data_IF_103394062047
#
_entry.id   IF_103394062047
#
_cell.length_a   1.000
_cell.length_b   1.000
_cell.length_c   1.000
_cell.angle_alpha   90.00
_cell.angle_beta   90.00
_cell.angle_gamma   90.00
#
_symmetry.space_group_name_H-M   'P 1'
#
loop_
_entity.id
_entity.type
_entity.pdbx_description
1 polymer ?
#
# COMPACT_ATOMS: atom_id res chain seq x y z
N UNK A 1 24.98 -6.17 -1.05
CA UNK A 1 24.96 -7.69 -1.25
C UNK A 1 23.86 -7.96 -2.12
N UNK A 2 23.89 -8.69 -3.30
CA UNK A 2 22.57 -9.35 -3.67
C UNK A 2 21.64 -10.38 -3.08
N UNK A 3 20.78 -9.34 -2.95
CA UNK A 3 19.60 -10.62 -1.39
C UNK A 3 19.27 -11.69 -2.54
N UNK A 4 19.31 -12.53 -1.69
CA UNK A 4 18.76 -14.39 -2.08
C UNK A 4 17.43 -14.47 -2.77
N UNK A 5 16.99 -15.35 -3.65
CA UNK A 5 15.84 -15.91 -3.42
C UNK A 5 15.30 -16.73 -3.13
N UNK A 6 13.61 -16.28 -2.62
CA UNK A 6 13.40 -16.95 -1.27
C UNK A 6 12.45 -18.31 -1.53
N UNK A 7 12.92 -19.48 -1.32
CA UNK A 7 12.17 -20.84 -1.55
C UNK A 7 11.68 -21.24 -2.71
N UNK A 8 10.86 -22.53 -3.03
CA UNK A 8 10.09 -22.96 -4.07
C UNK A 8 9.49 -22.83 -4.74
N UNK A 9 8.93 -21.51 -4.53
CA UNK A 9 7.63 -21.57 -5.83
C UNK A 9 8.29 -19.66 -6.05
N UNK A 10 8.95 -19.81 -7.36
CA UNK A 10 8.98 -19.15 -8.40
C UNK A 10 9.97 -18.06 -7.77
N UNK A 11 10.48 -16.87 -8.95
CA UNK A 11 11.53 -15.70 -8.70
C UNK A 11 11.10 -14.53 -7.71
N UNK A 12 10.06 -14.68 -6.98
CA UNK A 12 9.52 -13.22 -6.06
C UNK A 12 10.76 -13.25 -4.93
N UNK A 13 10.30 -11.65 -4.48
CA UNK A 13 11.41 -11.43 -3.60
C UNK A 13 10.59 -10.90 -2.56
N UNK A 14 10.73 -11.89 -1.59
CA UNK A 14 9.35 -11.89 -0.41
C UNK A 14 10.35 -11.46 0.71
N UNK A 15 9.31 -10.17 1.50
CA UNK A 15 9.82 -10.26 2.75
C UNK A 15 8.67 -10.38 3.73
N UNK A 16 8.91 -10.18 5.21
CA UNK A 16 7.81 -9.89 6.13
C UNK A 16 7.85 -8.80 6.69
N UNK A 17 6.35 -8.13 6.95
CA UNK A 17 6.36 -6.98 7.32
C UNK A 17 5.98 -7.55 8.58
N UNK A 18 6.45 -6.16 9.61
CA UNK A 18 6.18 -6.50 11.17
C UNK A 18 5.28 -4.71 11.64
N UNK A 19 5.05 -4.08 11.10
CA UNK A 19 4.27 -2.59 11.03
C UNK A 19 4.41 -1.98 10.14
N UNK A 20 3.63 -0.63 10.31
CA UNK A 20 4.01 0.37 9.44
C UNK A 20 3.64 1.65 10.32
N UNK A 21 4.59 2.30 9.87
CA UNK A 21 4.75 3.96 11.01
C UNK A 21 4.12 4.85 10.20
N UNK A 22 2.90 5.44 10.14
CA UNK A 22 2.68 7.01 9.54
C UNK A 22 2.99 8.11 10.24
N UNK A 23 3.61 8.98 9.69
CA UNK A 23 4.56 9.84 10.55
C UNK A 23 5.40 8.97 11.13
N UNK A 24 4.75 9.76 13.00
CA UNK A 24 5.72 9.34 13.81
C UNK A 24 5.25 8.23 14.52
N UNK A 25 3.97 7.73 14.26
CA UNK A 25 2.78 7.01 14.65
C UNK A 25 3.18 5.25 14.58
N UNK A 26 3.19 4.47 15.21
CA UNK A 26 3.33 3.12 14.72
C UNK A 26 1.75 2.75 14.83
N UNK A 27 1.62 1.97 13.55
CA UNK A 27 -0.06 1.67 13.45
C UNK A 27 -0.37 0.00 14.52
N UNK A 28 0.68 -0.66 15.09
CA UNK A 28 0.50 -1.94 15.39
C UNK A 28 -0.31 -3.14 14.82
N UNK A 29 -0.12 -2.73 13.62
CA UNK A 29 -1.22 -3.97 13.08
C UNK A 29 -1.79 -4.84 13.38
N UNK A 30 -2.34 -5.39 13.11
CA UNK A 30 -3.42 -6.82 13.53
C UNK A 30 -3.44 -7.35 12.26
N UNK A 31 -2.84 -8.31 11.64
CA UNK A 31 -2.55 -9.14 10.59
C UNK A 31 -4.03 -10.22 10.90
N UNK A 32 -5.09 -9.98 11.80
CA UNK A 32 -5.95 -10.51 12.44
C UNK A 32 -7.16 -11.32 11.22
N UNK A 33 -7.07 -10.30 9.66
CA UNK A 33 -8.40 -11.35 8.96
C UNK A 33 -7.18 -10.98 7.54
N UNK A 34 -5.86 -11.15 7.28
CA UNK A 34 -5.37 -11.58 6.35
C UNK A 34 -5.10 -12.94 5.86
N UNK A 35 -5.84 -13.36 4.82
CA UNK A 35 -6.05 -14.47 4.08
C UNK A 35 -4.39 -15.10 3.89
N UNK A 36 -4.05 -16.12 4.24
CA UNK A 36 -2.70 -16.35 3.82
C UNK A 36 -2.82 -16.75 2.80
N UNK A 37 -2.54 -16.35 1.55
CA UNK A 37 -2.32 -16.80 -0.03
C UNK A 37 -1.39 -18.69 0.03
N UNK A 38 -1.98 -19.56 -0.59
CA UNK A 38 -1.70 -20.52 -0.66
C UNK A 38 -0.17 -20.47 -1.22
N UNK A 39 -0.11 -19.19 -2.07
CA UNK A 39 1.79 -18.32 -2.25
C UNK A 39 2.63 -18.64 -1.44
N UNK A 40 1.96 -17.94 -0.43
CA UNK A 40 3.18 -17.01 0.44
C UNK A 40 2.91 -17.49 1.79
N UNK A 41 2.07 -18.49 2.53
CA UNK A 41 1.69 -18.83 3.59
C UNK A 41 2.31 -18.41 4.95
N UNK A 42 2.68 -16.78 4.46
CA UNK A 42 2.28 -15.83 6.12
C UNK A 42 2.06 -14.58 5.39
N UNK A 43 0.62 -14.39 6.24
CA UNK A 43 -0.08 -13.15 5.89
C UNK A 43 0.66 -12.06 6.25
N UNK A 44 1.58 -11.80 6.93
CA UNK A 44 2.79 -10.07 6.71
C UNK A 44 3.71 -10.25 5.63
N UNK A 45 3.96 -11.90 4.51
CA UNK A 45 4.61 -11.50 3.37
C UNK A 45 4.14 -10.38 2.62
N UNK A 46 5.31 -9.39 1.90
CA UNK A 46 4.83 -8.95 0.96
C UNK A 46 5.97 -8.92 -0.05
N UNK A 47 5.39 -8.73 -0.90
CA UNK A 47 6.10 -8.90 -2.44
C UNK A 47 6.61 -7.79 -2.79
N UNK A 48 8.21 -7.71 -3.33
CA UNK A 48 8.88 -6.63 -3.98
C UNK A 48 9.00 -6.65 -5.09
N UNK A 49 8.54 -6.07 -6.31
CA UNK A 49 8.38 -5.98 -7.87
C UNK A 49 8.75 -4.61 -8.50
N UNK A 50 9.37 -4.33 -9.82
CA UNK A 50 9.33 -3.61 -10.26
C UNK A 50 8.26 -3.07 -11.59
N UNK A 51 7.41 -4.11 -11.43
CA UNK A 51 5.95 -4.24 -12.71
C UNK A 51 4.79 -3.99 -12.08
N UNK A 52 4.86 -3.60 -10.31
CA UNK A 52 3.44 -2.70 -9.93
C UNK A 52 3.64 -1.81 -9.95
N UNK A 53 2.33 -0.48 -9.95
CA UNK A 53 2.50 0.67 -10.27
C UNK A 53 2.37 0.80 -8.94
N UNK A 54 1.00 0.15 -8.04
CA UNK A 54 0.19 0.13 -6.68
C UNK A 54 0.95 -0.48 -5.43
N UNK A 55 0.84 -0.09 -4.55
CA UNK A 55 1.31 -0.81 -3.44
C UNK A 55 -0.31 -1.75 -2.86
N UNK A 56 -0.47 -2.76 -2.80
CA UNK A 56 -0.93 -3.48 -2.77
C UNK A 56 -1.09 -4.27 -0.91
N UNK A 57 -2.20 -4.43 -0.26
CA UNK A 57 -1.80 -4.65 0.99
C UNK A 57 -3.30 -5.45 1.36
N UNK A 58 -3.33 -6.48 1.98
CA UNK A 58 -4.18 -7.34 2.51
C UNK A 58 -5.75 -6.14 3.17
N UNK A 59 -6.79 -6.60 2.99
CA UNK A 59 -7.63 -5.46 3.38
C UNK A 59 -7.52 -5.23 4.88
N UNK A 60 -7.92 -5.93 5.61
CA UNK A 60 -7.48 -5.17 6.94
C UNK A 60 -6.37 -4.68 7.18
N UNK A 61 -5.28 -4.76 6.38
CA UNK A 61 -4.01 -4.05 6.34
C UNK A 61 -4.21 -2.57 6.23
N UNK A 62 -4.77 -3.22 4.72
CA UNK A 62 -5.45 -1.59 3.81
C UNK A 62 -5.97 -0.86 5.28
N UNK A 63 -7.31 -1.36 5.35
CA UNK A 63 -8.31 -0.59 6.23
C UNK A 63 -7.38 0.52 7.52
N UNK A 64 -6.50 -0.57 8.00
CA UNK A 64 -5.54 0.13 8.95
C UNK A 64 -5.21 1.43 8.82
N UNK A 65 -4.16 1.10 7.76
CA UNK A 65 -3.47 2.26 7.14
C UNK A 65 -4.29 3.58 6.61
N UNK A 66 -5.73 2.84 5.78
CA UNK A 66 -6.25 4.16 5.03
C UNK A 66 -7.08 5.11 6.24
N UNK A 67 -7.52 4.02 7.27
CA UNK A 67 -8.25 5.56 8.75
C UNK A 67 -7.07 6.18 9.28
N UNK A 68 -5.52 5.49 9.39
CA UNK A 68 -4.82 5.85 10.12
C UNK A 68 -4.14 7.43 8.95
N UNK A 69 -3.96 7.11 7.73
CA UNK A 69 -4.26 8.41 6.99
C UNK A 69 -5.18 9.59 6.93
N UNK A 70 -6.37 8.84 6.77
CA UNK A 70 -7.26 10.25 6.85
C UNK A 70 -7.70 10.62 8.77
N UNK A 71 -7.36 10.10 9.68
CA UNK A 71 -7.16 10.59 10.56
C UNK A 71 -6.04 11.70 11.03
N UNK A 72 -4.80 11.55 10.34
CA UNK A 72 -3.44 12.24 10.15
C UNK A 72 -4.06 13.64 9.19
N UNK A 73 -4.40 13.30 8.26
CA UNK A 73 -4.45 14.16 7.28
C UNK A 73 -5.67 15.14 7.73
N UNK A 74 -7.01 14.81 8.47
CA UNK A 74 -7.96 15.60 8.65
C UNK A 74 -8.53 16.09 7.63
N UNK A 75 -8.55 15.74 6.42
CA UNK A 75 -9.18 16.39 5.70
C UNK A 75 -10.21 15.44 5.09
N UNK A 76 -11.50 16.31 3.86
CA UNK A 76 -12.54 15.70 3.56
C UNK A 76 -11.96 14.75 2.44
N UNK A 77 -12.10 12.96 2.87
CA UNK A 77 -11.73 11.77 1.85
C UNK A 77 -13.19 12.44 0.18
N UNK A 78 -12.51 11.93 -0.63
CA UNK A 78 -12.32 12.19 -1.98
C UNK A 78 -12.55 10.16 -2.26
N UNK A 79 -13.57 10.13 -3.04
CA UNK A 79 -13.17 8.90 -3.97
C UNK A 79 -13.42 9.68 -5.13
N UNK A 80 -12.71 9.63 -6.35
CA UNK A 80 -13.10 9.92 -7.49
C UNK A 80 -13.44 9.06 -8.33
N UNK A 81 -14.50 9.32 -9.21
CA UNK A 81 -15.49 8.07 -9.58
C UNK A 81 -14.04 7.04 -11.12
N UNK A 82 -12.80 7.40 -11.45
CA UNK A 82 -12.09 7.59 -12.67
C UNK A 82 -10.95 6.83 -12.23
N UNK A 83 -10.04 6.67 -10.61
CA UNK A 83 -9.22 5.82 -10.41
C UNK A 83 -9.65 4.96 -8.92
N UNK A 84 -10.69 5.14 -8.55
CA UNK A 84 -11.13 4.34 -7.54
C UNK A 84 -9.55 4.12 -6.29
N UNK A 85 -9.18 5.62 -6.20
CA UNK A 85 -8.39 5.80 -5.28
C UNK A 85 -8.86 6.24 -3.84
N UNK A 86 -8.03 6.55 -2.93
CA UNK A 86 -8.73 6.98 -1.65
C UNK A 86 -8.27 8.48 -1.86
N UNK A 87 -8.55 9.48 -2.21
CA UNK A 87 -8.35 10.91 -1.99
C UNK A 87 -8.37 11.63 -1.19
N UNK A 88 -7.93 13.15 -0.89
CA UNK A 88 -7.43 14.22 -0.26
C UNK A 88 -7.67 15.36 -0.95
N UNK A 89 -8.22 15.93 -0.44
CA UNK A 89 -8.35 17.92 -0.38
C UNK A 89 -6.78 18.10 0.26
N UNK A 90 -5.78 18.87 -0.26
CA UNK A 90 -4.57 19.43 0.10
C UNK A 90 -4.35 20.86 0.12
N UNK A 91 -4.01 21.69 0.53
CA UNK A 91 -3.50 22.65 0.73
C UNK A 91 -2.10 22.94 -0.12
N UNK A 92 -2.05 23.76 -1.34
CA UNK A 92 -1.16 23.97 -2.71
C UNK A 92 -0.36 25.17 -2.64
N UNK A 93 0.69 25.35 -1.72
CA UNK A 93 1.14 26.51 -1.24
C UNK A 93 2.71 26.64 -1.73
N UNK A 94 2.40 25.71 -2.52
CA UNK A 94 4.14 25.76 -3.64
C UNK A 94 4.93 24.56 -3.84
N UNK A 95 4.30 23.11 -2.44
CA UNK A 95 4.85 22.62 -2.87
C UNK A 95 3.74 21.84 -2.44
N UNK A 96 3.01 20.66 -3.28
CA UNK A 96 1.82 19.66 -3.70
C UNK A 96 1.77 18.26 -2.36
N UNK A 97 3.41 18.48 -1.64
CA UNK A 97 3.28 17.46 -0.44
C UNK A 97 3.17 17.82 0.67
N UNK A 98 3.24 19.43 0.87
CA UNK A 98 2.96 20.07 2.40
C UNK A 98 1.60 18.96 3.17
N UNK A 99 2.17 18.66 4.24
CA UNK A 99 1.17 18.48 5.10
C UNK A 99 0.77 17.05 4.72
N UNK A 100 0.99 16.08 4.16
CA UNK A 100 0.91 14.43 4.08
C UNK A 100 1.94 13.77 4.37
N UNK A 101 1.54 13.07 5.10
CA UNK A 101 2.23 11.71 5.95
C UNK A 101 3.63 11.45 5.18
N UNK A 102 4.65 11.08 5.58
CA UNK A 102 5.66 10.17 5.60
C UNK A 102 5.40 8.89 6.03
N UNK A 103 5.46 7.54 5.13
CA UNK A 103 5.74 6.38 5.71
C UNK A 103 6.54 5.47 5.92
N UNK A 104 6.82 4.51 7.05
CA UNK A 104 7.80 3.97 7.32
C UNK A 104 7.19 2.37 7.53
N UNK A 105 7.54 1.44 6.33
CA UNK A 105 7.50 -0.20 6.37
C UNK A 105 8.45 -0.82 7.02
N UNK A 106 7.88 -1.16 8.22
CA UNK A 106 9.06 -1.62 9.15
C UNK A 106 8.95 -3.86 8.66
N UNK A 107 10.02 -3.80 8.08
CA UNK A 107 10.17 -5.08 8.05
C UNK A 107 11.02 -5.72 9.13
N UNK A 108 10.95 -7.40 8.89
CA UNK A 108 11.65 -7.93 10.37
C UNK A 108 13.00 -7.25 10.48
N UNK A 109 13.82 -7.39 9.50
CA UNK A 109 15.49 -6.79 9.38
C UNK A 109 15.92 -5.30 8.81
N UNK A 110 14.79 -4.53 8.59
CA UNK A 110 14.59 -3.32 7.65
C UNK A 110 14.01 -2.38 8.02
N UNK A 111 14.07 -1.16 7.84
CA UNK A 111 12.97 -0.11 7.88
C UNK A 111 12.90 0.78 6.30
N UNK A 112 11.68 0.23 5.95
CA UNK A 112 11.62 1.57 4.06
C UNK A 112 10.91 2.34 4.28
N UNK A 113 11.43 3.65 4.58
CA UNK A 113 10.97 5.24 5.09
C UNK A 113 10.80 5.65 3.32
N UNK A 114 9.78 6.09 3.41
CA UNK A 114 8.82 6.74 2.26
C UNK A 114 8.51 8.08 2.47
N UNK A 115 9.04 8.99 1.53
CA UNK A 115 8.52 10.12 1.76
C UNK A 115 6.79 10.19 0.74
N UNK A 116 6.34 10.84 1.07
CA UNK A 116 5.14 11.51 -0.01
C UNK A 116 4.76 11.33 -0.88
N UNK A 117 5.73 11.67 -1.68
CA UNK A 117 5.94 11.73 -2.68
C UNK A 117 5.68 10.09 -3.77
N UNK A 118 6.44 9.17 -2.82
CA UNK A 118 6.91 7.78 -3.34
C UNK A 118 4.66 6.90 -2.71
N UNK A 119 4.14 7.76 -1.93
CA UNK A 119 2.69 7.07 -1.38
C UNK A 119 1.81 7.77 -1.65
N UNK A 120 1.97 9.04 -2.48
CA UNK A 120 0.69 9.89 -3.14
C UNK A 120 0.92 10.29 -4.26
N UNK A 121 0.13 10.30 -5.33
CA UNK A 121 -0.17 10.61 -6.65
C UNK A 121 -1.15 11.77 -6.32
N UNK A 122 -0.22 12.86 -6.98
CA UNK A 122 -1.19 14.33 -7.27
C UNK A 122 -2.07 13.79 -8.47
N UNK A 123 -3.13 14.36 -7.83
CA UNK A 123 -3.98 13.58 -9.28
C UNK A 123 -4.76 15.07 -9.76
N UNK A 124 -4.67 16.71 -9.17
CA UNK A 124 -5.14 17.35 -9.54
C UNK A 124 -4.58 18.98 -8.98
N UNK A 125 -4.58 19.87 -9.02
CA UNK A 125 -4.22 21.14 -7.92
C UNK A 125 -5.06 21.07 -6.60
N UNK A 126 -4.38 20.48 -5.80
CA UNK A 126 -4.97 20.65 -4.35
C UNK A 126 -5.69 19.09 -4.33
N UNK A 127 -5.56 18.04 -4.95
CA UNK A 127 -6.33 16.84 -5.00
C UNK A 127 -4.75 15.83 -4.55
N UNK A 128 -4.07 15.10 -3.40
CA UNK A 128 -3.91 14.02 -3.73
C UNK A 128 -4.15 12.62 -3.51
N UNK A 129 -3.98 11.39 -3.99
CA UNK A 129 -4.31 10.30 -4.07
C UNK A 129 -3.73 9.12 -3.44
N UNK A 130 -3.57 8.47 -2.74
CA UNK A 130 -3.15 7.21 -1.71
C UNK A 130 -2.88 6.27 -2.81
N UNK A 131 -1.79 6.08 -3.09
CA UNK A 131 -1.01 4.98 -4.23
C UNK A 131 -1.26 3.49 -3.37
N UNK A 132 -1.79 3.33 -2.15
CA UNK A 132 -1.94 1.82 -1.23
C UNK A 132 -3.29 1.81 -1.83
N UNK A 133 -4.04 0.43 -2.03
CA UNK A 133 -4.90 -0.38 -2.38
C UNK A 133 -5.32 -1.15 -1.71
N UNK A 134 -6.58 -1.66 -1.62
CA UNK A 134 -6.94 -2.94 -1.32
C UNK A 134 -6.32 -4.15 -2.06
N UNK A 135 -5.86 -5.59 -1.93
CA UNK A 135 -5.09 -6.37 -2.90
C UNK A 135 -6.04 -7.08 -3.31
N UNK A 136 -7.24 -7.19 -3.32
CA UNK A 136 -8.55 -7.88 -3.86
C UNK A 136 -8.60 -7.28 -5.57
N UNK A 137 -8.34 -6.33 -5.05
CA UNK A 137 -8.81 -5.00 -6.50
C UNK A 137 -6.85 -5.80 -7.79
N UNK A 138 -6.22 -6.16 -6.95
CA UNK A 138 -5.06 -7.09 -7.70
C UNK A 138 -5.17 -8.08 -8.24
N UNK A 139 -6.52 -8.76 -7.39
CA UNK A 139 -6.34 -10.04 -8.12
C UNK A 139 -7.56 -9.91 -9.26
N UNK A 140 -8.34 -9.09 -9.10
CA UNK A 140 -9.36 -8.26 -9.87
C UNK A 140 -8.84 -8.45 -11.24
N UNK A 141 -7.51 -7.12 -10.79
CA UNK A 141 -6.79 -7.17 -12.59
C UNK A 141 -6.22 -8.13 -12.91
N UNK A 142 -5.41 -9.55 -12.75
CA UNK A 142 -5.15 -10.42 -13.31
C UNK A 142 -6.32 -11.26 -13.72
N UNK A 143 -7.49 -11.64 -13.00
CA UNK A 143 -8.35 -11.84 -13.16
C UNK A 143 -9.26 -11.19 -14.81
N UNK A 144 -9.09 -9.67 -14.42
CA UNK A 144 -9.73 -9.38 -16.09
C UNK A 144 -9.01 -9.15 -17.19
N UNK A 145 -7.49 -9.82 -16.92
CA UNK A 145 -6.58 -9.37 -17.75
C UNK A 145 -6.24 -10.84 -18.24
N UNK A 146 -6.41 -12.27 -17.53
CA UNK A 146 -6.67 -13.15 -18.01
C UNK A 146 -8.12 -13.82 -18.24
N UNK A 147 -8.56 -13.50 -19.65
CA UNK A 147 -9.12 -14.23 -19.94
C UNK A 147 -9.00 -15.38 -19.79
N UNK A 148 -10.14 -16.18 -19.76
CA UNK A 148 -10.66 -17.56 -19.11
C UNK A 148 -9.98 -18.22 -17.75
N UNK A 149 -9.94 -17.47 -16.70
CA UNK A 149 -10.37 -18.12 -15.11
C UNK A 149 -10.84 -17.81 -14.36
N UNK A 150 -12.01 -17.79 -14.77
CA UNK A 150 -13.61 -17.28 -13.57
C UNK A 150 -14.18 -17.69 -13.85
N UNK A 151 -14.31 -19.24 -13.35
CA UNK A 151 -15.64 -20.03 -13.06
C UNK A 151 -16.18 -20.14 -11.76
#
# INVERSE_FOLDING_TARGET
>A
TPMAPGGSQGTYYVLNLTDISIANSRLNIQFGGAQTTALLGDARSIIIDSGTALTYLAEDVYDQVANAVANFINHERLSPPEQDLLCYHVKNNGDPYEGLPEMTFHFVNADLKLPPSNIFRMFASGIACLTIKDGRDAHLWECCTAKHACE
#
